data_IF_379897561631
#
_entry.id   IF_379897561631
#
_cell.length_a   1.000
_cell.length_b   1.000
_cell.length_c   1.000
_cell.angle_alpha   90.00
_cell.angle_beta   90.00
_cell.angle_gamma   90.00
#
_symmetry.space_group_name_H-M   'P 1'
#
loop_
_entity.id
_entity.type
_entity.pdbx_description
1 polymer ?
#
# COMPACT_ATOMS: atom_id res chain seq x y z
N UNK A 1 -10.32 -8.92 3.76
CA UNK A 1 -9.85 -8.92 4.18
C UNK A 1 -9.29 -7.20 4.71
N UNK A 2 -8.01 -6.99 4.98
CA UNK A 2 -7.87 -5.53 5.43
C UNK A 2 -6.65 -5.25 4.09
N UNK A 3 -6.81 -4.18 3.38
CA UNK A 3 -6.31 -4.02 2.47
C UNK A 3 -5.55 -2.61 2.84
N UNK A 4 -4.14 -2.82 3.34
CA UNK A 4 -3.00 -1.80 3.83
C UNK A 4 -2.48 -0.84 2.29
N UNK A 5 -3.02 0.12 2.13
CA UNK A 5 -2.55 1.32 0.92
C UNK A 5 -1.72 2.29 1.49
N UNK A 6 -0.51 1.98 0.87
CA UNK A 6 0.10 3.50 0.76
C UNK A 6 0.17 4.18 -0.55
N UNK A 7 0.23 5.63 -0.53
CA UNK A 7 -0.08 6.49 -1.65
C UNK A 7 0.44 7.93 -1.19
N UNK A 8 0.15 8.89 -2.44
CA UNK A 8 0.51 10.11 -2.38
C UNK A 8 -0.25 10.74 -1.31
N UNK A 9 0.08 11.84 -0.72
CA UNK A 9 -0.39 13.56 -0.13
C UNK A 9 -0.52 13.91 -1.03
N UNK A 10 -0.35 14.26 -2.58
CA UNK A 10 -0.50 14.84 -3.75
C UNK A 10 -2.04 14.12 -4.70
N UNK A 11 -2.12 14.61 -5.48
CA UNK A 11 -2.67 13.66 -6.64
C UNK A 11 -1.87 13.12 -7.73
N UNK A 12 -0.74 14.07 -7.59
CA UNK A 12 0.73 14.02 -9.21
C UNK A 12 -0.08 14.88 -10.03
N UNK A 13 0.71 14.88 -11.28
CA UNK A 13 0.26 15.47 -12.64
C UNK A 13 -0.59 15.25 -13.48
N UNK A 14 -0.96 13.75 -13.33
CA UNK A 14 -1.69 12.92 -14.35
C UNK A 14 -2.97 12.71 -13.63
N UNK A 15 -4.02 12.74 -14.33
CA UNK A 15 -5.20 12.59 -13.36
C UNK A 15 -5.81 10.98 -13.19
N UNK A 16 -4.80 10.01 -14.53
CA UNK A 16 -5.00 8.75 -14.24
C UNK A 16 -4.57 8.08 -13.04
N UNK A 17 -3.98 8.88 -11.88
CA UNK A 17 -3.15 8.12 -10.54
C UNK A 17 -4.63 8.43 -10.38
N UNK A 18 -5.09 9.50 -9.80
CA UNK A 18 -6.95 9.74 -9.30
C UNK A 18 -7.46 8.74 -9.82
N UNK A 19 -7.89 8.33 -11.31
CA UNK A 19 -8.69 7.13 -11.63
C UNK A 19 -8.25 6.49 -10.81
N UNK A 20 -6.49 5.98 -10.78
CA UNK A 20 -6.14 4.14 -10.31
C UNK A 20 -6.50 4.47 -8.54
N UNK A 21 -6.09 5.18 -7.89
CA UNK A 21 -6.90 5.17 -6.45
C UNK A 21 -8.57 4.99 -6.35
N UNK A 22 -9.12 5.60 -7.51
CA UNK A 22 -10.52 5.36 -7.77
C UNK A 22 -11.12 3.82 -8.02
N UNK A 23 -10.42 3.40 -8.76
CA UNK A 23 -10.69 2.06 -9.29
C UNK A 23 -10.13 1.15 -8.22
N UNK A 24 -9.00 1.43 -7.59
CA UNK A 24 -8.67 0.83 -6.37
C UNK A 24 -9.44 0.53 -5.13
N UNK A 25 -10.22 1.81 -5.19
CA UNK A 25 -11.16 2.07 -3.78
C UNK A 25 -12.02 1.31 -3.36
N UNK A 26 -13.28 1.37 -5.33
CA UNK A 26 -14.33 0.82 -5.38
C UNK A 26 -14.00 -0.65 -5.51
N UNK A 27 -12.76 -1.64 -6.08
CA UNK A 27 -12.60 -3.06 -6.24
C UNK A 27 -12.25 -3.41 -4.08
N UNK A 28 -12.18 -2.52 -3.54
CA UNK A 28 -11.34 -2.60 -2.47
C UNK A 28 -12.97 -2.86 -1.35
N UNK A 29 -13.84 -1.82 -1.80
CA UNK A 29 -15.52 -2.23 -1.59
C UNK A 29 -16.32 -2.91 -2.20
N UNK A 30 -16.59 -3.38 -3.10
CA UNK A 30 -17.19 -4.31 -3.81
C UNK A 30 -16.80 -5.90 -3.35
N UNK A 31 -15.16 -5.93 -3.06
CA UNK A 31 -15.17 -6.77 -2.33
C UNK A 31 -15.17 -7.31 -0.98
N UNK A 32 -15.83 -6.14 -0.57
CA UNK A 32 -16.37 -6.25 0.94
C UNK A 32 -14.87 -6.48 2.07
N UNK A 33 -13.89 -5.73 1.36
CA UNK A 33 -12.57 -5.75 2.30
C UNK A 33 -12.49 -4.43 3.25
N UNK A 34 -11.34 -4.13 3.93
CA UNK A 34 -11.46 -3.02 4.67
C UNK A 34 -10.42 -2.38 4.03
N UNK A 35 -10.39 -1.19 4.00
CA UNK A 35 -9.00 0.31 3.53
C UNK A 35 -8.49 0.20 4.64
N UNK A 36 -7.05 -0.26 5.13
CA UNK A 36 -6.33 0.29 5.92
C UNK A 36 -5.28 2.08 5.28
N UNK A 37 -5.17 2.48 5.87
CA UNK A 37 -4.16 3.87 5.47
C UNK A 37 -3.99 4.60 6.36
N UNK A 38 -3.20 5.49 5.92
CA UNK A 38 -2.66 6.98 6.55
C UNK A 38 -3.07 7.75 7.02
N UNK A 39 -4.74 7.68 6.72
CA UNK A 39 -5.07 8.35 7.61
C UNK A 39 -6.01 10.17 7.01
N UNK A 40 -5.41 10.23 6.37
CA UNK A 40 -5.20 11.70 5.79
C UNK A 40 -6.32 12.15 4.63
N UNK A 41 -6.91 12.97 4.69
CA UNK A 41 -7.55 13.95 3.63
C UNK A 41 -7.01 14.16 2.30
N UNK A 42 -6.18 14.39 2.02
CA UNK A 42 -5.30 15.06 1.17
C UNK A 42 -4.68 14.14 -0.39
N UNK A 43 -4.52 14.52 -1.49
CA UNK A 43 -4.13 13.82 -2.53
C UNK A 43 -5.20 12.37 -2.84
N UNK A 44 -4.03 11.15 -3.36
CA UNK A 44 -4.42 10.27 -3.15
C UNK A 44 -5.03 9.50 -1.96
N UNK A 45 -4.50 9.85 -1.07
CA UNK A 45 -5.01 9.49 0.50
C UNK A 45 -6.43 9.76 0.33
N UNK A 46 -6.93 10.80 0.24
CA UNK A 46 -8.39 11.15 0.33
C UNK A 46 -9.27 10.26 -0.40
N UNK A 47 -8.48 10.81 -1.75
CA UNK A 47 -9.47 9.65 -3.36
C UNK A 47 -9.58 8.73 -2.85
N UNK A 48 -8.81 8.07 -2.11
CA UNK A 48 -9.20 6.97 -1.92
C UNK A 48 -10.11 6.30 -0.94
N UNK A 49 -10.10 6.96 0.29
CA UNK A 49 -10.95 6.54 1.31
C UNK A 49 -12.46 7.56 0.96
N UNK A 50 -12.28 8.05 0.22
CA UNK A 50 -13.23 8.66 -0.07
C UNK A 50 -14.62 7.56 -0.63
N UNK A 51 -14.00 7.49 -1.75
CA UNK A 51 -13.99 5.91 -3.13
C UNK A 51 -14.78 5.16 -2.41
N UNK A 52 -14.20 4.37 -1.26
CA UNK A 52 -14.49 3.37 -0.71
C UNK A 52 -16.12 3.46 0.48
N UNK A 53 -15.63 4.98 1.06
CA UNK A 53 -17.08 5.37 2.11
C UNK A 53 -18.26 5.61 1.20
N UNK A 54 -18.22 6.05 -0.32
CA UNK A 54 -18.98 6.08 -1.43
C UNK A 54 -19.85 5.14 -1.57
N UNK A 55 -18.99 4.00 -1.76
CA UNK A 55 -19.48 2.60 -1.96
C UNK A 55 -19.74 1.39 -0.83
N UNK A 56 -19.97 2.75 0.39
CA UNK A 56 -20.24 1.87 1.78
C UNK A 56 -19.27 0.86 2.24
N UNK A 57 -18.09 0.84 1.40
CA UNK A 57 -17.15 -0.07 2.27
C UNK A 57 -16.43 0.99 3.85
N UNK A 58 -15.30 -0.31 4.67
CA UNK A 58 -15.11 -0.01 5.74
C UNK A 58 -13.62 1.04 5.47
N UNK A 59 -13.02 1.85 6.21
CA UNK A 59 -11.78 2.78 6.46
C UNK A 59 -11.60 2.42 7.52
N UNK A 60 -10.05 2.14 7.87
CA UNK A 60 -9.08 2.46 9.23
C UNK A 60 -8.12 3.87 8.83
N UNK A 61 -8.63 4.64 9.28
CA UNK A 61 -7.10 5.47 8.89
C UNK A 61 -6.23 5.26 10.64
N UNK A 62 -4.98 5.23 10.47
CA UNK A 62 -3.87 5.42 11.41
C UNK A 62 -2.98 6.57 11.19
N UNK A 63 -3.07 7.34 12.13
CA UNK A 63 -2.76 8.67 12.10
C UNK A 63 -1.76 9.05 13.17
N UNK A 64 -1.04 9.89 13.14
CA UNK A 64 -0.05 10.15 14.12
C UNK A 64 -0.67 11.56 14.91
N UNK A 65 -0.47 11.52 16.28
CA UNK A 65 -1.39 12.69 16.73
C UNK A 65 -0.59 14.45 16.10
N UNK A 66 0.18 14.45 15.82
CA UNK A 66 1.02 15.91 15.39
C UNK A 66 0.61 16.12 13.97
N UNK A 67 0.40 15.02 13.23
CA UNK A 67 -0.80 15.19 12.39
C UNK A 67 -2.51 15.17 12.26
N UNK A 68 -2.39 14.85 13.36
CA UNK A 68 -4.24 15.14 13.38
C UNK A 68 -4.38 16.57 13.92
N UNK A 69 -3.28 17.19 14.49
CA UNK A 69 -3.46 18.69 15.22
C UNK A 69 -2.93 19.44 13.73
N UNK A 70 -2.46 18.97 12.74
CA UNK A 70 -2.58 19.75 11.62
C UNK A 70 -3.48 19.66 10.84
N UNK A 71 -4.55 19.01 11.41
CA UNK A 71 -6.12 19.52 10.49
C UNK A 71 -6.22 18.44 8.72
N UNK A 72 -5.24 17.41 9.06
CA UNK A 72 -4.62 16.64 7.53
C UNK A 72 -5.37 15.47 7.78
N UNK A 73 -6.09 15.41 8.76
CA UNK A 73 -6.78 13.68 8.75
C UNK A 73 -8.16 13.70 8.47
N UNK A 74 -8.96 12.84 7.69
CA UNK A 74 -9.84 12.63 7.39
C UNK A 74 -11.08 12.29 8.54
N UNK A 75 -12.51 13.48 8.43
CA UNK A 75 -12.97 13.55 8.83
C UNK A 75 -13.78 12.38 8.92
N UNK A 76 -14.50 11.26 8.22
CA UNK A 76 -15.43 10.62 8.27
C UNK A 76 -15.21 8.99 7.91
N UNK A 77 -13.92 8.58 8.67
CA UNK A 77 -13.82 7.06 8.45
C UNK A 77 -14.56 6.64 9.54
N UNK A 78 -14.22 5.14 8.98
CA UNK A 78 -14.85 4.17 9.63
C UNK A 78 -14.19 3.98 11.39
N UNK A 79 -13.33 3.79 11.72
CA UNK A 79 -12.23 4.16 12.22
C UNK A 79 -10.75 4.52 12.36
N UNK A 80 -10.68 5.76 13.21
CA UNK A 80 -9.44 6.41 13.24
C UNK A 80 -8.67 6.09 14.35
N UNK A 81 -7.65 5.24 14.54
CA UNK A 81 -6.54 5.15 15.39
C UNK A 81 -5.64 6.40 15.64
N UNK A 82 -5.44 6.60 16.48
CA UNK A 82 -4.89 8.24 16.69
C UNK A 82 -3.14 7.18 17.28
N UNK A 83 -1.99 7.72 16.94
CA UNK A 83 -0.38 7.03 17.08
C UNK A 83 -0.02 7.57 17.92
N UNK A 84 1.26 7.94 18.49
CA UNK A 84 2.41 8.55 19.19
C UNK A 84 3.46 9.06 18.02
N UNK A 85 3.65 8.23 17.66
CA UNK A 85 5.01 8.38 16.29
C UNK A 85 4.62 7.23 15.01
N UNK A 86 5.64 8.07 13.67
CA UNK A 86 5.76 7.69 12.73
C UNK A 86 5.77 5.96 12.38
N UNK A 87 6.90 5.85 13.62
CA UNK A 87 6.77 4.03 13.47
C UNK A 87 5.81 3.31 14.26
N UNK A 88 5.34 3.68 15.46
CA UNK A 88 3.87 3.17 15.30
C UNK A 88 2.92 2.94 14.25
N UNK A 89 2.89 4.40 14.05
CA UNK A 89 1.84 4.28 12.39
C UNK A 89 1.75 3.34 11.61
N UNK A 90 3.21 3.03 11.37
CA UNK A 90 3.72 1.70 10.23
C UNK A 90 3.77 0.59 10.74
N UNK A 91 4.00 0.43 11.78
CA UNK A 91 3.77 -1.44 12.57
C UNK A 91 2.42 -1.27 12.77
N UNK A 92 1.27 -0.26 13.67
CA UNK A 92 0.08 -0.54 13.21
C UNK A 92 -0.62 -0.99 11.76
N UNK A 93 0.12 0.16 10.58
CA UNK A 93 -0.42 -0.40 9.59
C UNK A 93 -0.15 -1.83 8.84
N UNK A 94 1.07 -1.86 9.28
CA UNK A 94 1.81 -3.41 8.95
C UNK A 94 0.77 -4.60 9.38
N UNK A 95 0.62 -4.43 11.43
CA UNK A 95 -0.47 -5.51 12.23
C UNK A 95 -1.75 -6.05 11.36
N UNK A 96 -2.38 -5.01 10.78
CA UNK A 96 -3.51 -4.44 10.42
C UNK A 96 -3.88 -5.42 9.01
N UNK A 97 -2.77 -5.32 8.06
CA UNK A 97 -2.83 -5.63 6.78
C UNK A 97 -2.75 -7.12 6.19
N UNK A 98 -3.55 -7.86 5.55
CA UNK A 98 -3.83 -8.76 5.15
C UNK A 98 -2.51 -8.59 3.49
N UNK A 99 -2.59 -7.21 3.21
CA UNK A 99 -2.30 -7.33 2.04
C UNK A 99 -1.75 -6.01 1.49
N UNK A 100 -0.39 -5.63 0.98
CA UNK A 100 -0.28 -4.08 0.85
C UNK A 100 0.07 -3.94 -0.32
N UNK A 101 -0.62 -2.81 -0.61
CA UNK A 101 -0.66 -1.90 -2.50
C UNK A 101 -0.12 -0.65 -2.04
N UNK A 102 1.21 -0.10 -3.01
CA UNK A 102 1.57 1.07 -2.92
C UNK A 102 0.83 1.60 -4.06
N UNK A 103 -0.12 2.64 -4.13
CA UNK A 103 -0.19 3.50 -5.09
C UNK A 103 1.04 4.75 -5.37
N UNK A 104 1.07 5.52 -6.66
CA UNK A 104 1.90 6.02 -7.20
C UNK A 104 2.04 7.27 -6.52
N UNK A 105 2.99 7.20 -5.51
CA UNK A 105 3.47 8.38 -4.09
C UNK A 105 5.05 9.07 -3.72
N UNK A 106 5.34 9.83 -3.15
CA UNK A 106 6.48 10.49 -2.79
C UNK A 106 7.11 9.53 -1.90
N UNK A 107 8.45 9.63 -1.35
CA UNK A 107 9.18 9.06 -0.46
C UNK A 107 8.75 8.41 0.50
N UNK A 108 7.70 8.95 1.50
CA UNK A 108 6.82 7.85 2.11
C UNK A 108 6.25 6.47 1.65
N UNK A 109 5.75 6.93 0.90
CA UNK A 109 5.11 5.62 -0.01
C UNK A 109 6.32 4.55 -0.57
N UNK A 110 7.14 4.77 -0.50
CA UNK A 110 8.64 4.07 -1.44
C UNK A 110 8.90 3.40 -0.03
N UNK A 111 9.08 4.12 1.52
CA UNK A 111 9.57 4.11 2.57
C UNK A 111 9.04 2.67 2.86
N UNK A 112 7.23 3.02 3.03
CA UNK A 112 6.59 1.82 3.95
C UNK A 112 6.54 0.89 2.50
N UNK A 113 6.74 0.81 1.45
CA UNK A 113 6.17 -0.61 0.60
C UNK A 113 7.53 -0.94 0.97
N UNK A 114 8.66 -0.94 0.66
CA UNK A 114 10.27 -0.95 0.65
C UNK A 114 10.31 -1.55 2.24
N UNK A 115 9.70 -1.48 3.21
CA UNK A 115 9.86 -1.46 4.67
C UNK A 115 9.24 -3.24 4.40
N UNK A 116 8.12 -3.49 4.00
CA UNK A 116 7.43 -4.62 3.98
C UNK A 116 8.07 -5.65 2.76
N UNK A 117 8.22 -4.94 1.99
CA UNK A 117 8.64 -6.22 1.17
C UNK A 117 10.15 -6.72 1.59
N UNK A 118 11.06 -5.51 2.53
CA UNK A 118 12.05 -5.89 3.55
C UNK A 118 11.57 -7.20 4.32
N UNK A 119 10.92 -6.61 5.01
CA UNK A 119 10.51 -7.82 6.15
C UNK A 119 9.61 -9.32 5.89
N UNK A 120 9.09 -9.14 4.41
CA UNK A 120 8.95 -10.40 3.85
C UNK A 120 10.20 -11.37 3.79
N UNK A 121 11.28 -11.23 3.68
CA UNK A 121 12.61 -11.83 3.24
C UNK A 121 12.87 -12.36 4.74
N UNK A 122 13.14 -12.00 6.04
CA UNK A 122 13.37 -12.39 7.13
C UNK A 122 12.10 -13.03 7.84
N UNK A 123 10.92 -12.92 7.32
CA UNK A 123 9.55 -13.62 7.78
C UNK A 123 9.05 -12.66 8.87
N UNK A 124 8.80 -11.73 8.69
CA UNK A 124 8.18 -10.88 9.55
C UNK A 124 7.30 -10.02 8.72
N UNK A 125 6.63 -10.61 7.52
CA UNK A 125 5.68 -10.02 6.67
C UNK A 125 5.17 -11.72 5.71
N UNK A 126 4.54 -11.78 5.87
CA UNK A 126 3.69 -12.90 5.32
C UNK A 126 3.21 -12.90 4.24
N UNK A 127 2.22 -11.77 4.02
CA UNK A 127 1.29 -10.90 2.79
C UNK A 127 1.77 -10.51 2.14
N UNK A 128 0.94 -10.51 1.24
CA UNK A 128 1.49 -10.28 -0.32
C UNK A 128 1.83 -9.04 -0.60
N UNK A 129 2.83 -8.45 -1.45
CA UNK A 129 2.84 -6.48 -1.67
C UNK A 129 2.61 -6.67 -3.15
N UNK A 130 2.12 -5.47 -3.48
CA UNK A 130 1.74 -5.20 -4.40
C UNK A 130 2.25 -3.51 -5.00
N UNK A 131 2.46 -3.14 -5.84
CA UNK A 131 3.01 -2.01 -6.52
C UNK A 131 1.76 -1.56 -7.85
N UNK A 132 0.93 -0.59 -7.90
CA UNK A 132 -0.17 -0.59 -8.56
C UNK A 132 0.50 0.69 -9.23
N UNK A 133 0.79 -0.50 -10.82
CA UNK A 133 2.12 0.60 -11.92
C UNK A 133 1.04 1.00 -12.81
N UNK A 134 0.28 1.91 -12.67
CA UNK A 134 -0.46 2.89 -13.49
C UNK A 134 0.46 3.53 -14.08
N UNK A 135 0.45 3.61 -15.50
CA UNK A 135 1.13 4.24 -16.90
C UNK A 135 2.49 3.88 -16.24
N UNK A 136 2.98 2.74 -15.77
CA UNK A 136 4.98 2.46 -15.47
C UNK A 136 5.33 3.26 -14.45
N UNK A 137 4.61 3.69 -13.45
CA UNK A 137 5.10 4.56 -12.57
C UNK A 137 6.13 4.08 -11.86
N UNK A 138 5.91 2.42 -11.61
CA UNK A 138 6.82 2.15 -11.17
C UNK A 138 7.94 1.32 -11.69
N UNK A 139 8.28 1.73 -12.91
CA UNK A 139 8.83 0.83 -13.87
C UNK A 139 10.34 0.93 -13.59
N UNK A 140 10.81 2.04 -13.32
CA UNK A 140 12.30 2.33 -12.42
C UNK A 140 12.43 1.65 -11.26
N UNK A 141 11.25 1.45 -10.79
CA UNK A 141 11.63 0.65 -9.12
C UNK A 141 11.93 -0.65 -9.48
N UNK A 142 10.91 -1.30 -10.64
CA UNK A 142 10.96 -2.40 -10.78
C UNK A 142 12.52 -3.37 -11.28
N UNK A 143 12.91 -1.80 -12.42
CA UNK A 143 14.12 -2.04 -12.87
C UNK A 143 15.19 -1.59 -12.15
N UNK A 144 15.29 -1.46 -10.59
CA UNK A 144 15.87 -1.17 -9.82
C UNK A 144 16.15 -2.61 -9.06
N UNK A 145 15.01 -3.02 -8.83
CA UNK A 145 14.95 -4.60 -8.37
C UNK A 145 15.54 -5.50 -9.18
N UNK A 146 15.54 -5.73 -10.11
CA UNK A 146 16.13 -6.35 -11.21
C UNK A 146 17.78 -5.71 -11.49
N UNK A 147 17.87 -4.80 -10.90
CA UNK A 147 19.87 -4.52 -10.93
C UNK A 147 19.99 -5.40 -9.60
N UNK A 148 19.13 -5.21 -8.83
CA UNK A 148 19.84 -5.78 -7.05
C UNK A 148 19.87 -7.24 -7.51
N UNK A 149 18.93 -8.06 -7.89
CA UNK A 149 18.82 -9.27 -8.19
C UNK A 149 20.20 -9.58 -8.96
N UNK A 150 20.15 -8.84 -10.02
CA UNK A 150 21.75 -8.90 -11.10
C UNK A 150 23.05 -8.76 -10.20
N UNK A 151 23.15 -8.08 -9.50
CA UNK A 151 24.00 -7.68 -8.17
C UNK A 151 24.60 -8.83 -7.15
N UNK A 152 23.58 -9.33 -7.08
CA UNK A 152 23.37 -10.73 -6.04
C UNK A 152 22.99 -9.99 -4.32
N UNK A 153 22.36 -8.51 -4.26
CA UNK A 153 21.68 -8.05 -3.16
C UNK A 153 20.29 -8.35 -2.96
N UNK A 154 19.83 -8.86 -3.88
CA UNK A 154 18.19 -9.80 -4.04
C UNK A 154 18.15 -11.13 -4.99
N UNK A 155 17.47 -11.51 -4.22
CA UNK A 155 17.60 -13.16 -4.66
C UNK A 155 16.04 -12.86 -5.95
N UNK A 156 16.38 -13.76 -6.90
CA UNK A 156 15.18 -13.87 -8.23
C UNK A 156 13.98 -13.95 -7.62
N UNK A 157 13.73 -15.27 -7.01
CA UNK A 157 12.39 -16.37 -6.15
C UNK A 157 11.88 -14.93 -5.49
N UNK A 158 12.51 -13.75 -4.22
CA UNK A 158 12.10 -12.98 -3.78
C UNK A 158 11.54 -11.87 -4.19
N UNK A 159 12.05 -10.94 -5.39
CA UNK A 159 11.44 -10.74 -6.40
C UNK A 159 10.43 -10.84 -7.39
N UNK A 160 9.98 -12.24 -7.35
CA UNK A 160 8.62 -12.76 -7.83
C UNK A 160 7.93 -12.65 -6.84
N UNK A 161 8.34 -12.35 -5.68
CA UNK A 161 6.74 -12.49 -4.99
C UNK A 161 6.34 -10.90 -4.85
N UNK A 162 6.57 -10.34 -5.77
CA UNK A 162 5.93 -8.29 -5.73
C UNK A 162 5.84 -8.51 -6.72
N UNK A 163 4.03 -7.65 -6.69
CA UNK A 163 3.68 -7.84 -8.15
C UNK A 163 3.83 -6.55 -8.37
N UNK A 164 3.90 -5.93 -9.83
CA UNK A 164 3.96 -5.10 -10.72
C UNK A 164 2.81 -5.00 -11.40
N UNK A 165 1.39 -4.04 -11.27
CA UNK A 165 0.56 -4.18 -11.82
C UNK A 165 -1.09 -3.52 -11.82
N UNK A 166 -1.25 -3.11 -12.58
CA UNK A 166 -2.77 -1.95 -12.52
C UNK A 166 -4.02 -2.94 -12.91
N UNK A 167 -3.78 -4.44 -13.16
CA UNK A 167 -5.03 -5.23 -13.36
C UNK A 167 -5.53 -5.84 -12.14
N UNK A 168 -6.43 -5.43 -11.37
CA UNK A 168 -7.09 -6.32 -9.97
C UNK A 168 -7.25 -7.33 -10.39
N UNK A 169 -8.17 -8.10 -12.22
CA UNK A 169 -7.85 -9.48 -11.94
C UNK A 169 -6.82 -9.94 -11.18
N UNK A 170 -5.43 -9.69 -12.08
CA UNK A 170 -4.50 -10.17 -11.37
C UNK A 170 -3.85 -10.22 -10.37
N UNK A 171 -4.37 -8.83 -9.28
CA UNK A 171 -3.93 -8.65 -8.12
C UNK A 171 -4.74 -9.31 -7.04
N UNK A 172 -6.00 -9.85 -7.95
CA UNK A 172 -6.74 -10.88 -6.74
C UNK A 172 -6.42 -11.67 -6.76
N UNK A 173 -6.04 -12.54 -8.10
CA UNK A 173 -5.71 -13.65 -8.03
C UNK A 173 -3.92 -14.35 -7.72
N UNK A 174 -2.92 -13.09 -7.83
CA UNK A 174 -2.16 -12.78 -6.77
C UNK A 174 -2.04 -13.07 -5.59
N UNK A 175 -2.92 -12.24 -4.76
CA UNK A 175 -3.40 -12.30 -3.43
C UNK A 175 -3.80 -13.56 -2.77
N UNK A 176 -4.50 -14.12 -3.51
CA UNK A 176 -5.32 -15.86 -3.30
C UNK A 176 -4.44 -16.73 -3.43
N UNK A 177 -3.67 -16.54 -3.93
CA UNK A 177 -2.52 -17.48 -4.77
C UNK A 177 -1.07 -17.56 -4.00
N UNK A 178 -0.96 -16.33 -2.67
CA UNK A 178 0.32 -15.25 -2.90
C UNK A 178 0.91 -16.34 -1.72
N UNK A 179 1.98 -17.13 -1.80
CA UNK A 179 3.39 -17.74 -1.06
C UNK A 179 4.38 -16.97 -0.63
N UNK A 180 4.79 -16.48 0.85
CA UNK A 180 5.66 -15.79 1.06
C UNK A 180 7.39 -16.39 0.47
N UNK A 181 7.80 -15.56 0.39
CA UNK A 181 9.26 -16.21 0.22
C UNK A 181 10.00 -17.04 1.36
N UNK A 182 11.00 -17.90 0.46
CA UNK A 182 11.64 -18.47 1.61
C UNK A 182 12.58 -17.59 2.60
N UNK A 183 12.67 -17.92 4.13
CA UNK A 183 13.22 -17.36 4.95
C UNK A 183 15.03 -17.30 4.37
N UNK A 184 15.11 -15.72 4.50
CA UNK A 184 16.76 -15.45 4.18
C UNK A 184 17.67 -16.78 5.40
N UNK A 185 18.54 -17.90 4.77
CA UNK A 185 19.46 -18.15 6.00
C UNK A 185 21.08 -17.21 5.27
N UNK A 186 21.79 -17.24 6.77
CA UNK A 186 23.40 -16.57 6.94
C UNK A 186 24.15 -17.61 6.81
#
# INVERSE_FOLDING_TARGET
MNITVYCGASLGHDSAYQTAAEKLGKWIADGQHTLVYGGGKLGLMGVIADTVLAHQGKVIGIIPQFLQDREVSHPNLTKTVVVESMSERKNKMVELGDAYIALPGGPGTLEEIAEVISWARIGKNNNPCILFNEKGYFDSLKSFFSHMVKESFFTQGDFEKILFSNDLQEIETFIEHYQPPALRTY
#
